data_IF_716444406809
#
_entry.id   IF_716444406809
#
_cell.length_a   1.000
_cell.length_b   1.000
_cell.length_c   1.000
_cell.angle_alpha   90.00
_cell.angle_beta   90.00
_cell.angle_gamma   90.00
#
_symmetry.space_group_name_H-M   'P 1'
#
loop_
_entity.id
_entity.type
_entity.pdbx_description
1 polymer ?
#
# COMPACT_ATOMS: atom_id res chain seq x y z
N UNK A 1 -2.78 9.76 -41.00
CA UNK A 1 -2.30 8.64 -40.00
C UNK A 1 -0.63 8.74 -39.79
N UNK A 2 -1.14 9.35 -38.53
CA UNK A 2 0.37 9.56 -37.72
C UNK A 2 0.62 8.83 -36.27
N UNK A 3 1.54 7.96 -36.87
CA UNK A 3 2.17 7.14 -36.08
C UNK A 3 2.80 8.00 -35.42
N UNK A 4 2.85 8.34 -33.86
CA UNK A 4 3.72 8.61 -33.23
C UNK A 4 4.19 7.79 -32.23
N UNK A 5 5.20 7.53 -32.71
CA UNK A 5 6.46 7.08 -32.50
C UNK A 5 6.66 7.77 -30.76
N UNK A 6 6.58 7.22 -29.89
CA UNK A 6 7.24 7.74 -28.33
C UNK A 6 8.95 7.20 -29.03
N UNK A 7 9.46 8.67 -29.13
CA UNK A 7 10.54 8.15 -28.82
C UNK A 7 11.26 8.00 -27.35
N UNK A 8 11.48 6.93 -26.88
CA UNK A 8 12.04 6.99 -25.68
C UNK A 8 13.83 7.31 -25.63
N UNK A 9 14.05 8.19 -25.21
CA UNK A 9 15.67 8.87 -25.10
C UNK A 9 16.07 7.56 -24.49
N UNK A 10 17.23 6.79 -25.41
CA UNK A 10 18.08 6.15 -24.80
C UNK A 10 18.77 6.19 -23.29
N UNK A 11 19.32 7.45 -22.79
CA UNK A 11 19.18 7.78 -21.17
C UNK A 11 18.04 7.03 -20.40
N UNK A 12 17.17 7.00 -20.25
CA UNK A 12 16.29 6.45 -19.60
C UNK A 12 16.50 4.28 -19.54
N UNK A 13 16.80 3.82 -20.52
CA UNK A 13 16.92 2.72 -20.21
C UNK A 13 18.00 2.17 -19.72
N UNK A 14 18.70 2.91 -19.24
CA UNK A 14 20.46 2.83 -19.02
C UNK A 14 19.83 3.40 -17.63
N UNK A 15 18.98 4.56 -16.59
CA UNK A 15 18.76 4.35 -15.22
C UNK A 15 17.79 3.52 -14.78
N UNK A 16 16.59 2.51 -15.73
CA UNK A 16 15.98 1.32 -15.05
C UNK A 16 16.29 0.91 -13.73
N UNK A 17 17.38 0.07 -14.07
CA UNK A 17 17.77 -0.64 -13.12
C UNK A 17 18.01 0.27 -11.51
N UNK A 18 18.54 1.40 -11.44
CA UNK A 18 18.97 2.12 -10.47
C UNK A 18 17.72 2.78 -9.94
N UNK A 19 16.91 2.67 -11.08
CA UNK A 19 15.59 3.73 -10.50
C UNK A 19 14.85 2.48 -9.70
N UNK A 20 14.80 1.14 -10.37
CA UNK A 20 13.49 0.07 -9.56
C UNK A 20 14.75 -0.12 -7.90
N UNK A 21 15.93 -0.02 -7.80
CA UNK A 21 17.00 -0.77 -6.62
C UNK A 21 16.04 0.64 -5.64
N UNK A 22 16.28 1.85 -6.26
CA UNK A 22 15.60 2.71 -5.31
C UNK A 22 14.14 2.34 -4.94
N UNK A 23 13.24 2.57 -5.96
CA UNK A 23 11.79 2.31 -5.29
C UNK A 23 11.52 0.90 -4.35
N UNK A 24 12.11 -0.38 -4.70
CA UNK A 24 12.82 -1.01 -3.69
C UNK A 24 12.92 -0.73 -2.16
N UNK A 25 13.68 -0.25 -1.78
CA UNK A 25 14.61 0.69 -1.04
C UNK A 25 13.18 1.73 -0.24
N UNK A 26 12.84 2.17 -0.93
CA UNK A 26 11.49 2.89 -0.42
C UNK A 26 10.47 2.21 -0.30
N UNK A 27 10.03 1.39 -0.73
CA UNK A 27 9.03 0.41 -0.53
C UNK A 27 9.81 -0.46 0.88
N UNK A 28 10.36 -0.87 1.23
CA UNK A 28 10.72 -1.80 1.93
C UNK A 28 10.77 -0.34 3.46
N UNK A 29 11.32 0.93 3.55
CA UNK A 29 11.25 1.55 4.11
C UNK A 29 9.71 1.83 4.94
N UNK A 30 8.86 2.27 4.00
CA UNK A 30 7.71 2.67 3.94
C UNK A 30 7.05 1.49 4.95
N UNK A 31 6.82 0.30 4.65
CA UNK A 31 6.20 -0.93 5.28
C UNK A 31 6.81 -1.12 6.42
N UNK A 32 8.04 -1.03 6.47
CA UNK A 32 8.57 -1.27 8.19
C UNK A 32 8.07 0.29 8.48
N UNK A 33 8.25 0.98 8.35
CA UNK A 33 7.03 2.62 8.87
C UNK A 33 6.37 1.97 9.29
N UNK A 34 5.26 2.14 8.82
CA UNK A 34 4.20 1.47 8.64
C UNK A 34 3.94 0.80 10.19
N UNK A 35 4.56 -0.49 9.40
CA UNK A 35 4.04 -1.81 10.21
C UNK A 35 4.36 -1.34 11.96
N UNK A 36 5.67 -0.65 12.16
CA UNK A 36 6.16 -0.69 13.03
C UNK A 36 5.23 0.44 14.02
N UNK A 37 4.24 1.33 13.40
CA UNK A 37 3.20 2.54 14.22
C UNK A 37 2.53 2.06 14.58
N UNK A 38 2.13 0.51 14.75
CA UNK A 38 0.70 0.06 14.84
C UNK A 38 0.84 -1.06 15.89
N UNK A 39 0.28 -0.66 17.31
CA UNK A 39 0.16 -2.13 18.08
C UNK A 39 -0.73 -3.53 17.65
N UNK A 40 0.02 -4.50 18.36
CA UNK A 40 -1.85 -5.43 18.05
C UNK A 40 -3.46 -5.00 18.70
N UNK A 41 -3.22 -4.41 19.47
CA UNK A 41 -4.13 -3.40 20.01
C UNK A 41 -5.19 -2.98 19.04
N UNK A 42 -4.26 -2.25 17.98
CA UNK A 42 -4.47 -1.44 17.17
C UNK A 42 -5.44 -1.93 16.03
N UNK A 43 -4.98 -3.57 15.97
CA UNK A 43 -5.87 -3.70 14.83
C UNK A 43 -6.36 -5.14 15.00
N UNK A 44 -6.99 -5.18 16.37
CA UNK A 44 -7.76 -5.92 17.22
C UNK A 44 -6.88 -7.75 17.84
N UNK A 45 -5.52 -7.60 17.48
CA UNK A 45 -5.09 -8.44 17.42
C UNK A 45 -4.47 -8.92 19.06
N UNK A 46 -4.43 -9.82 19.65
CA UNK A 46 -4.27 -9.89 21.52
C UNK A 46 -2.73 -9.82 21.62
N UNK A 47 -2.72 -9.11 22.54
CA UNK A 47 -1.61 -8.67 23.29
C UNK A 47 -0.18 -9.67 23.67
N UNK A 48 0.42 -10.04 23.08
CA UNK A 48 1.29 -11.09 24.17
C UNK A 48 2.23 -10.44 24.98
N UNK A 49 3.02 -11.08 26.50
CA UNK A 49 3.48 -10.50 27.08
C UNK A 49 4.72 -9.98 27.12
N UNK A 50 5.71 -10.96 25.92
CA UNK A 50 6.84 -10.97 25.64
C UNK A 50 7.28 -10.90 24.08
N UNK A 51 6.82 -9.25 23.62
CA UNK A 51 7.37 -8.59 23.02
C UNK A 51 8.59 -7.89 22.74
N UNK A 52 9.40 -8.36 21.55
CA UNK A 52 10.77 -7.85 21.17
C UNK A 52 10.51 -6.85 20.37
N UNK A 53 9.36 -6.65 20.05
CA UNK A 53 9.13 -5.35 18.77
C UNK A 53 8.22 -4.82 19.05
N UNK A 54 8.11 -3.52 19.16
CA UNK A 54 6.85 -2.28 19.83
C UNK A 54 5.75 -2.84 18.78
N UNK A 55 5.86 -2.95 17.68
CA UNK A 55 4.78 -2.72 16.54
C UNK A 55 4.54 -4.21 16.26
N UNK A 56 3.69 -4.53 14.99
CA UNK A 56 3.20 -5.18 14.08
C UNK A 56 4.16 -6.43 13.58
N UNK A 57 4.29 -7.71 13.81
CA UNK A 57 5.05 -8.74 13.08
C UNK A 57 4.90 -8.99 12.08
N UNK A 58 5.82 -9.44 11.13
CA UNK A 58 5.35 -9.24 9.81
C UNK A 58 4.53 -10.85 9.84
N UNK A 59 4.76 -11.57 10.53
CA UNK A 59 3.45 -12.83 10.66
C UNK A 59 2.21 -12.08 10.76
N UNK A 60 1.94 -11.23 11.60
CA UNK A 60 0.46 -10.68 12.21
C UNK A 60 -0.19 -9.96 11.40
N UNK A 61 0.72 -9.19 10.05
CA UNK A 61 0.53 -8.54 8.90
C UNK A 61 0.06 -9.51 8.39
N UNK A 62 1.22 -10.68 7.86
CA UNK A 62 0.62 -11.55 6.70
C UNK A 62 -0.80 -12.04 7.05
N UNK A 63 -0.87 -12.50 8.17
CA UNK A 63 -2.46 -13.18 8.94
C UNK A 63 -3.80 -12.14 8.17
N UNK A 64 -2.90 -11.30 9.02
CA UNK A 64 -4.43 -10.01 8.55
C UNK A 64 -4.58 -9.76 7.11
N UNK A 65 -3.68 -9.89 6.30
CA UNK A 65 -4.22 -10.23 4.38
C UNK A 65 -4.52 -10.90 4.13
N UNK A 66 -4.35 -12.26 4.94
CA UNK A 66 -4.66 -13.43 4.38
C UNK A 66 -3.15 -14.44 3.14
N UNK A 67 -2.02 -14.00 3.40
CA UNK A 67 -0.92 -14.59 2.89
C UNK A 67 -0.03 -14.99 3.62
N UNK A 68 0.84 -15.76 2.92
CA UNK A 68 1.80 -16.26 3.94
C UNK A 68 3.15 -15.06 4.35
N UNK A 69 3.70 -15.61 5.63
CA UNK A 69 4.69 -14.83 6.41
C UNK A 69 5.71 -14.47 5.22
N UNK A 70 6.18 -15.74 4.49
CA UNK A 70 7.72 -15.58 3.18
C UNK A 70 6.94 -14.78 2.01
N UNK A 71 5.86 -14.37 1.92
CA UNK A 71 5.29 -13.65 0.98
C UNK A 71 5.50 -12.52 0.98
N UNK A 72 4.95 -12.12 2.29
CA UNK A 72 5.17 -10.91 3.30
C UNK A 72 6.58 -10.27 2.89
N UNK A 73 7.29 -11.60 3.81
CA UNK A 73 8.88 -10.68 4.00
C UNK A 73 9.35 -10.26 2.67
N UNK A 74 8.86 -11.34 1.08
CA UNK A 74 9.92 -10.77 -0.02
C UNK A 74 8.72 -9.37 -0.79
N UNK A 75 7.61 -8.83 0.18
CA UNK A 75 6.85 -8.38 -0.90
C UNK A 75 7.57 -6.62 0.33
N UNK A 76 7.80 -6.96 1.53
CA UNK A 76 8.42 -6.18 2.51
C UNK A 76 9.80 -5.99 1.98
N UNK A 77 10.43 -6.63 1.38
CA UNK A 77 12.31 -6.90 0.61
C UNK A 77 11.91 -6.30 -0.53
N UNK A 78 10.77 -5.64 -1.20
CA UNK A 78 10.68 -4.85 -2.58
C UNK A 78 10.99 -6.31 -4.11
N UNK A 79 11.29 -7.46 -3.25
CA UNK A 79 11.26 -8.43 -4.47
C UNK A 79 10.28 -8.23 -5.12
N UNK A 80 10.06 -8.76 -6.41
CA UNK A 80 9.50 -8.99 -7.80
C UNK A 80 8.16 -9.95 -6.68
N UNK A 81 7.16 -9.72 -6.68
CA UNK A 81 5.85 -10.71 -6.31
C UNK A 81 4.64 -9.92 -6.94
N UNK A 82 4.04 -10.84 -7.39
CA UNK A 82 3.05 -10.05 -7.61
C UNK A 82 1.92 -9.59 -6.39
N UNK A 83 1.29 -8.58 -7.13
CA UNK A 83 1.01 -7.91 -6.31
C UNK A 83 -0.64 -7.66 -6.89
N UNK A 84 -1.97 -8.07 -6.30
CA UNK A 84 -3.33 -7.84 -6.93
C UNK A 84 -3.74 -6.32 -6.04
N UNK A 85 -4.77 -5.38 -7.12
CA UNK A 85 -5.35 -4.33 -5.90
C UNK A 85 -5.71 -5.29 -4.48
N UNK A 86 -6.81 -5.85 -4.75
CA UNK A 86 -7.24 -6.21 -3.41
C UNK A 86 -6.28 -6.30 -2.44
N UNK A 87 -5.69 -6.96 -2.78
CA UNK A 87 -4.25 -7.68 -1.73
C UNK A 87 -3.73 -5.87 -0.89
N UNK A 88 -3.46 -5.06 -1.77
CA UNK A 88 -2.66 -3.93 -1.50
C UNK A 88 -4.20 -2.60 -0.81
N UNK A 89 -5.65 -3.35 -1.01
CA UNK A 89 -6.82 -2.47 -0.23
C UNK A 89 -7.03 -3.38 0.69
N UNK A 90 -6.17 -4.71 1.43
CA UNK A 90 -6.24 -5.55 2.40
C UNK A 90 -4.85 -5.02 3.33
N UNK A 91 -3.92 -4.21 2.71
CA UNK A 91 -3.05 -3.98 3.33
C UNK A 91 -2.64 -2.66 4.31
N UNK A 92 -3.78 -1.83 2.95
CA UNK A 92 -3.88 -0.31 3.27
C UNK A 92 -4.96 -0.15 4.24
N UNK A 93 -5.78 -1.52 4.38
CA UNK A 93 -6.73 -1.68 6.14
C UNK A 93 -6.08 -1.96 7.37
N UNK A 94 -5.22 -2.91 6.91
CA UNK A 94 -4.57 -3.63 7.77
C UNK A 94 -3.96 -2.62 8.80
N UNK A 95 -3.22 -2.03 8.16
CA UNK A 95 -2.26 -1.19 8.56
C UNK A 95 -2.75 0.42 8.94
N UNK A 96 -4.21 0.57 8.53
CA UNK A 96 -4.95 1.82 8.87
C UNK A 96 -3.86 2.78 8.41
N UNK A 97 -3.80 2.53 6.99
CA UNK A 97 -2.99 3.85 5.94
C UNK A 97 -4.16 4.59 5.54
N UNK A 98 -3.17 6.40 5.99
CA UNK A 98 -4.41 7.50 5.62
C UNK A 98 -4.40 7.49 3.48
N UNK A 99 -5.06 8.17 3.24
CA UNK A 99 -5.41 8.45 1.59
C UNK A 99 -4.08 8.30 0.85
N UNK A 100 -3.31 9.31 1.58
CA UNK A 100 -1.84 9.41 0.50
C UNK A 100 -0.66 8.45 1.21
N UNK A 101 -0.61 7.30 2.43
CA UNK A 101 -0.15 6.60 2.53
C UNK A 101 -0.44 5.02 1.57
N UNK A 102 -1.64 5.48 1.77
CA UNK A 102 -2.45 4.41 0.05
C UNK A 102 -1.98 4.37 -0.82
N UNK A 103 -1.96 5.72 -1.95
CA UNK A 103 -1.35 6.34 -2.76
C UNK A 103 0.37 5.85 -3.02
N UNK A 104 0.82 6.49 -1.61
CA UNK A 104 2.32 6.00 -1.65
C UNK A 104 2.90 4.75 -2.19
N UNK A 105 1.73 3.52 -1.22
CA UNK A 105 1.78 1.89 -1.47
C UNK A 105 1.90 1.23 -2.49
N UNK A 106 0.77 1.88 -3.37
CA UNK A 106 0.14 1.73 -4.84
C UNK A 106 1.60 1.99 -5.69
N UNK A 107 2.06 3.54 -5.64
CA UNK A 107 2.92 3.64 -6.37
C UNK A 107 4.41 2.74 -6.44
N UNK A 108 4.71 2.90 -5.24
CA UNK A 108 5.85 1.47 -4.78
C UNK A 108 5.71 0.03 -4.93
N UNK A 109 4.85 -0.15 -5.10
CA UNK A 109 4.34 -1.73 -5.25
C UNK A 109 4.14 -1.93 -6.46
N UNK A 110 3.61 -1.35 -7.61
CA UNK A 110 3.50 -1.58 -9.13
C UNK A 110 4.28 -0.75 -9.89
N UNK A 111 5.96 -1.01 -10.30
CA UNK A 111 6.75 -0.42 -11.06
C UNK A 111 6.32 0.65 -12.11
N UNK A 112 5.35 0.30 -12.65
CA UNK A 112 4.65 0.80 -13.89
C UNK A 112 4.33 1.93 -13.51
N UNK A 113 3.64 2.47 -12.22
CA UNK A 113 2.81 3.27 -11.75
C UNK A 113 4.12 4.04 -10.95
N UNK A 114 5.11 4.00 -10.58
CA UNK A 114 6.32 4.01 -10.18
C UNK A 114 7.50 5.03 -10.97
N UNK A 115 7.36 4.32 -11.92
CA UNK A 115 7.89 4.81 -13.38
C UNK A 115 7.16 6.18 -13.88
N UNK A 116 6.09 5.91 -14.23
CA UNK A 116 4.98 7.13 -15.05
C UNK A 116 4.80 7.75 -13.86
N UNK A 117 4.46 7.92 -12.65
CA UNK A 117 4.28 9.05 -11.83
C UNK A 117 6.06 10.28 -12.11
N UNK A 118 7.46 9.40 -11.88
CA UNK A 118 8.50 10.25 -12.02
C UNK A 118 8.80 11.11 -13.21
N UNK A 119 8.37 10.30 -14.43
CA UNK A 119 7.93 10.61 -15.64
C UNK A 119 6.54 11.86 -15.63
N UNK A 120 5.84 11.76 -15.18
CA UNK A 120 4.94 12.60 -15.41
C UNK A 120 5.57 13.46 -14.36
N UNK A 121 6.03 14.11 -13.93
CA UNK A 121 6.87 15.02 -13.28
C UNK A 121 6.61 16.33 -13.94
N UNK A 122 6.59 16.23 -15.22
CA UNK A 122 6.66 17.39 -16.53
C UNK A 122 5.13 17.73 -16.34
N UNK A 123 4.04 16.82 -16.94
CA UNK A 123 2.88 17.55 -17.50
C UNK A 123 1.63 16.66 -17.47
N UNK A 124 1.19 16.35 -16.50
CA UNK A 124 -0.49 16.04 -15.64
C UNK A 124 -0.41 15.36 -14.90
N UNK A 125 0.12 16.15 -13.28
CA UNK A 125 -0.16 15.26 -11.83
C UNK A 125 -1.70 15.56 -11.44
N UNK A 126 -2.44 16.45 -12.36
CA UNK A 126 -3.91 16.44 -11.44
C UNK A 126 -4.72 15.42 -11.89
N UNK A 127 -4.41 14.90 -12.95
CA UNK A 127 -6.04 13.87 -13.20
C UNK A 127 -5.57 12.62 -12.82
N UNK A 128 -4.40 12.14 -13.22
CA UNK A 128 -3.41 10.81 -12.31
C UNK A 128 -3.63 11.12 -10.63
N UNK A 129 -3.86 11.78 -10.38
CA UNK A 129 -3.84 11.97 -8.21
C UNK A 129 -5.44 11.65 -8.42
N UNK A 130 -6.17 12.58 -8.84
CA UNK A 130 -7.27 12.50 -8.74
C UNK A 130 -8.43 11.34 -9.07
N UNK A 131 -7.54 10.31 -9.98
CA UNK A 131 -8.01 8.67 -10.43
C UNK A 131 -7.40 7.90 -9.06
N UNK A 132 -6.42 7.65 -8.93
CA UNK A 132 -6.28 7.11 -7.76
C UNK A 132 -6.59 7.21 -6.96
N UNK A 133 -6.73 8.60 -6.19
CA UNK A 133 -7.53 8.85 -4.61
C UNK A 133 -8.84 7.95 -4.85
N UNK A 134 -9.75 8.45 -6.15
CA UNK A 134 -10.81 7.85 -6.24
C UNK A 134 -11.01 6.34 -5.77
N UNK A 135 -9.85 5.57 -6.67
CA UNK A 135 -10.26 4.18 -6.39
C UNK A 135 -9.62 3.93 -5.28
N UNK A 136 -8.48 4.25 -4.36
CA UNK A 136 -8.18 4.35 -3.00
C UNK A 136 -9.53 4.42 -2.09
N UNK A 137 -10.10 5.70 -2.07
CA UNK A 137 -11.28 5.88 -1.39
C UNK A 137 -12.22 5.02 -1.68
N UNK A 138 -12.99 4.51 -2.62
CA UNK A 138 -13.84 3.16 -3.12
C UNK A 138 -13.11 2.05 -2.28
N UNK A 139 -11.89 1.63 -2.03
CA UNK A 139 -11.27 0.26 -1.94
C UNK A 139 -10.96 0.30 -0.10
N UNK A 140 -11.02 1.31 0.43
CA UNK A 140 -11.03 2.20 1.94
C UNK A 140 -13.02 1.68 2.45
N UNK A 141 -13.44 2.67 1.34
CA UNK A 141 -14.86 2.51 1.62
C UNK A 141 -15.51 1.30 1.76
N UNK A 142 -15.48 0.40 0.96
CA UNK A 142 -15.81 -1.07 0.73
C UNK A 142 -14.98 -1.91 1.76
N UNK A 143 -14.26 -1.68 2.25
CA UNK A 143 -13.85 -2.35 3.68
C UNK A 143 -13.83 -1.96 4.99
N UNK A 144 -14.76 -1.01 4.65
CA UNK A 144 -15.58 -0.59 6.10
C UNK A 144 -16.56 -0.95 6.33
N UNK A 145 -16.89 -2.31 7.70
CA UNK A 145 -17.99 -2.66 8.21
C UNK A 145 -18.45 -1.65 8.41
N UNK A 146 -20.08 -1.57 8.13
CA UNK A 146 -21.18 -1.06 8.52
C UNK A 146 -21.59 -0.53 9.55
N UNK A 147 -20.35 0.52 10.70
CA UNK A 147 -21.71 0.75 11.89
C UNK A 147 -22.85 1.32 11.54
N UNK A 148 -23.74 0.37 11.34
CA UNK A 148 -24.96 0.43 11.85
C UNK A 148 -25.52 -0.13 12.40
N UNK A 149 -25.35 0.04 13.84
CA UNK A 149 -26.13 -1.29 14.81
C UNK A 149 -25.52 -0.50 16.07
N UNK A 150 -25.76 0.61 16.79
CA UNK A 150 -25.82 1.77 18.01
C UNK A 150 -27.13 2.06 17.86
N UNK A 151 -28.11 2.34 17.96
CA UNK A 151 -29.27 3.07 18.58
C UNK A 151 -30.79 2.07 18.76
N UNK A 152 -30.32 1.16 19.43
CA UNK A 152 -31.91 1.03 20.21
C UNK A 152 -31.69 0.04 21.54
N UNK A 153 -30.91 0.80 22.42
CA UNK A 153 -31.08 0.77 23.72
C UNK A 153 -31.70 2.79 24.56
N UNK A 154 -33.07 2.55 24.13
CA UNK A 154 -33.57 3.49 24.96
C UNK A 154 -35.24 3.19 24.51
N UNK A 155 -35.66 1.84 25.40
CA UNK A 155 -37.13 1.66 25.29
C UNK A 155 -37.52 0.68 26.31
N UNK A 156 -36.62 0.58 27.12
CA UNK A 156 -37.49 -0.26 28.47
C UNK A 156 -37.08 0.71 29.89
N UNK A 157 -37.39 1.30 30.30
CA UNK A 157 -37.72 2.11 31.37
C UNK A 157 -39.57 2.98 31.88
#
# INVERSE_FOLDING_TARGET
MDSTTIDLSPDLASDMPELDLARRHELRTFLKTARAGLGPSDVGLPQTMRRRVPGLRRGEVAELIGVTVDWYRSFEAGRSVRVSPQLLSRLIAALRMSSLNALALFQLAIPEMYLTTRQAIGNSQRETWMRLTRVCDQAIQSNHPSSQGATDVERYL
#
